data_IF_391879009517
#
_entry.id   IF_391879009517
#
_cell.length_a   1.000
_cell.length_b   1.000
_cell.length_c   1.000
_cell.angle_alpha   90.00
_cell.angle_beta   90.00
_cell.angle_gamma   90.00
#
_symmetry.space_group_name_H-M   'P 1'
#
loop_
_entity.id
_entity.type
_entity.pdbx_description
1 polymer ?
#
# COMPACT_ATOMS: atom_id res chain seq x y z
N UNK A 1 14.49 10.78 2.62
CA UNK A 1 13.15 10.07 3.90
C UNK A 1 12.06 10.06 2.50
N UNK A 2 11.42 8.63 3.16
CA UNK A 2 9.87 8.64 2.39
C UNK A 2 9.02 9.60 3.11
N UNK A 3 8.14 10.19 2.31
CA UNK A 3 6.96 10.84 3.07
C UNK A 3 5.65 9.89 3.26
N UNK A 4 5.21 9.75 4.77
CA UNK A 4 4.58 9.02 5.01
C UNK A 4 4.24 9.70 6.18
N UNK A 5 2.51 8.92 6.20
CA UNK A 5 1.78 9.86 7.67
C UNK A 5 2.12 9.79 8.70
N UNK A 6 3.15 8.63 9.15
CA UNK A 6 3.27 8.24 10.28
C UNK A 6 4.34 8.76 11.09
N UNK A 7 4.71 9.87 10.41
CA UNK A 7 6.15 10.67 10.29
C UNK A 7 7.18 10.26 10.28
N UNK A 8 7.27 9.13 10.65
CA UNK A 8 8.89 8.22 11.28
C UNK A 8 9.79 8.61 10.02
N UNK A 9 11.41 8.66 10.55
CA UNK A 9 12.20 9.01 9.68
C UNK A 9 13.29 7.96 9.26
N UNK A 10 13.12 7.17 10.65
CA UNK A 10 14.09 5.88 10.62
C UNK A 10 13.47 5.16 9.62
N UNK A 11 14.56 4.45 9.16
CA UNK A 11 13.75 3.66 7.79
C UNK A 11 13.13 2.17 8.21
N UNK A 12 13.89 1.51 9.76
CA UNK A 12 14.04 0.30 10.09
C UNK A 12 12.62 0.73 11.23
N UNK A 13 12.25 1.11 11.75
CA UNK A 13 10.96 1.44 12.49
C UNK A 13 9.94 1.72 11.17
N UNK A 14 10.04 2.56 10.50
CA UNK A 14 9.11 2.69 9.44
C UNK A 14 8.44 1.14 8.43
N UNK A 15 9.15 0.72 8.39
CA UNK A 15 9.40 -0.99 7.55
C UNK A 15 8.49 -1.72 8.40
N UNK A 16 9.03 -2.06 9.83
CA UNK A 16 8.09 -2.39 10.85
C UNK A 16 6.85 -2.14 11.00
N UNK A 17 6.66 -0.83 10.99
CA UNK A 17 5.30 0.05 11.44
C UNK A 17 4.20 -0.27 9.83
N UNK A 18 5.17 0.13 9.13
CA UNK A 18 4.25 -0.14 7.57
C UNK A 18 4.09 -2.15 7.53
N UNK A 19 4.42 -2.66 7.41
CA UNK A 19 4.66 -4.39 8.02
C UNK A 19 3.58 -4.51 9.14
N UNK A 20 3.48 -4.15 10.24
CA UNK A 20 1.84 -3.89 10.88
C UNK A 20 0.74 -3.61 10.57
N UNK A 21 0.83 -2.59 10.02
CA UNK A 21 -0.18 -1.86 9.21
C UNK A 21 -0.98 -2.76 8.28
N UNK A 22 0.11 -2.82 7.29
CA UNK A 22 -0.59 -3.58 5.74
C UNK A 22 -0.69 -4.68 6.36
N UNK A 23 -0.19 -5.88 6.93
CA UNK A 23 -0.89 -7.06 6.87
C UNK A 23 -2.46 -7.01 7.76
N UNK A 24 -2.31 -6.01 8.63
CA UNK A 24 -3.93 -5.97 9.64
C UNK A 24 -4.88 -5.63 8.43
N UNK A 25 -4.54 -4.84 7.72
CA UNK A 25 -5.49 -3.76 6.74
C UNK A 25 -5.62 -5.26 6.00
N UNK A 26 -4.78 -6.27 5.21
CA UNK A 26 -5.15 -7.70 4.00
C UNK A 26 -6.21 -8.57 5.13
N UNK A 27 -5.82 -8.49 6.66
CA UNK A 27 -6.59 -9.80 7.38
C UNK A 27 -8.22 -8.92 6.91
N UNK A 28 -8.43 -7.81 7.78
CA UNK A 28 -9.37 -6.98 7.72
C UNK A 28 -10.19 -7.01 6.44
N UNK A 29 -9.62 -7.42 4.84
CA UNK A 29 -10.02 -7.11 4.01
C UNK A 29 -10.41 -8.36 3.25
N UNK A 30 -9.39 -9.56 3.29
CA UNK A 30 -10.18 -10.64 3.07
C UNK A 30 -11.34 -11.19 4.30
N UNK A 31 -11.27 -11.08 5.34
CA UNK A 31 -12.03 -11.47 6.23
C UNK A 31 -13.79 -10.69 6.13
N UNK A 32 -13.55 -9.59 5.66
CA UNK A 32 -14.86 -8.75 5.37
C UNK A 32 -15.42 -9.02 3.85
N UNK A 33 -14.85 -10.23 3.01
CA UNK A 33 -15.33 -10.39 1.63
C UNK A 33 -14.97 -9.10 0.57
N UNK A 34 -14.25 -8.43 0.84
CA UNK A 34 -13.97 -7.03 -0.36
C UNK A 34 -13.23 -7.10 -1.45
N UNK A 35 -12.71 -8.06 -1.34
CA UNK A 35 -11.96 -9.05 -2.52
C UNK A 35 -12.82 -9.53 -3.34
N UNK A 36 -14.35 -10.21 -3.27
CA UNK A 36 -15.12 -10.63 -4.36
C UNK A 36 -15.58 -9.65 -4.76
N UNK A 37 -15.71 -8.21 -4.06
CA UNK A 37 -16.73 -7.29 -4.81
C UNK A 37 -15.81 -6.41 -5.95
N UNK A 38 -14.63 -6.94 -5.87
CA UNK A 38 -13.65 -6.25 -7.24
C UNK A 38 -14.02 -7.13 -8.41
N UNK A 39 -13.57 -6.33 -9.51
CA UNK A 39 -13.33 -7.16 -10.84
C UNK A 39 -12.06 -7.38 -10.91
N UNK A 40 -11.61 -8.65 -10.50
CA UNK A 40 -10.39 -9.14 -11.06
C UNK A 40 -10.25 -8.69 -12.41
N UNK A 41 -8.39 -8.55 -12.17
CA UNK A 41 -7.42 -8.32 -13.71
C UNK A 41 -7.78 -6.83 -14.01
N UNK A 42 -8.42 -5.81 -13.31
CA UNK A 42 -8.23 -4.48 -13.63
C UNK A 42 -7.32 -3.59 -12.87
N UNK A 43 -6.60 -2.51 -13.33
CA UNK A 43 -6.00 -1.77 -12.89
C UNK A 43 -6.61 -1.37 -11.41
N UNK A 44 -7.95 -0.91 -11.76
CA UNK A 44 -8.88 -0.46 -10.58
C UNK A 44 -8.74 -1.04 -9.81
N UNK A 45 -9.13 -3.25 -9.80
CA UNK A 45 -9.25 -3.59 -8.62
C UNK A 45 -7.12 -3.32 -7.53
N UNK A 46 -6.12 -3.57 -8.90
CA UNK A 46 -4.94 -3.44 -8.02
C UNK A 46 -4.87 -1.87 -7.06
N UNK A 47 -5.15 -0.77 -7.70
CA UNK A 47 -5.49 1.00 -7.26
C UNK A 47 -6.11 0.40 -5.58
N UNK A 48 -7.41 -0.26 -5.44
CA UNK A 48 -8.18 -0.82 -4.44
C UNK A 48 -7.85 -1.12 -3.46
N UNK A 49 -6.86 -2.48 -4.21
CA UNK A 49 -6.10 -3.16 -2.99
C UNK A 49 -4.88 -2.33 -2.07
N UNK A 50 -3.80 -1.54 -3.03
CA UNK A 50 -3.23 -0.72 -2.81
C UNK A 50 -3.68 0.67 -1.85
N UNK A 51 -4.50 1.10 -2.10
CA UNK A 51 -5.53 2.03 -1.73
C UNK A 51 -5.32 1.23 -0.08
N UNK A 52 -6.30 0.35 -0.08
CA UNK A 52 -6.61 -0.66 1.12
C UNK A 52 -5.61 -0.96 2.07
N UNK A 53 -4.07 -1.41 1.75
CA UNK A 53 -2.98 -1.81 2.01
C UNK A 53 -2.35 -0.87 3.15
N UNK A 54 -2.19 0.20 2.69
CA UNK A 54 -1.70 1.17 2.43
C UNK A 54 -1.99 2.75 2.81
N UNK A 55 -2.88 2.98 2.94
CA UNK A 55 -4.00 4.98 2.83
C UNK A 55 -3.39 5.04 4.55
N UNK A 56 -3.12 4.80 5.22
CA UNK A 56 -2.56 4.68 6.56
C UNK A 56 -1.30 5.49 6.74
N UNK A 57 -0.61 4.70 5.59
CA UNK A 57 0.79 4.93 5.56
C UNK A 57 1.52 6.14 4.81
N UNK A 58 1.12 6.04 3.40
CA UNK A 58 1.12 6.88 2.26
C UNK A 58 0.10 7.70 2.22
N UNK A 59 0.40 9.04 1.75
CA UNK A 59 -0.73 9.56 1.05
C UNK A 59 -1.04 9.72 -0.42
N UNK A 60 -0.18 8.46 -1.29
CA UNK A 60 -0.54 7.90 -2.55
C UNK A 60 -1.07 6.63 -2.46
N UNK A 61 -1.35 6.00 -1.72
CA UNK A 61 -2.34 4.88 -1.74
C UNK A 61 -2.76 4.91 -2.51
N UNK A 62 -3.10 4.16 -3.23
CA UNK A 62 -4.26 3.67 -4.73
C UNK A 62 -3.76 4.66 -5.76
N UNK A 63 -2.82 5.45 -5.62
CA UNK A 63 -2.53 6.47 -6.71
C UNK A 63 -1.71 5.83 -7.96
N UNK A 64 -1.46 5.92 -9.21
CA UNK A 64 -0.26 5.43 -10.20
C UNK A 64 0.83 7.04 -9.70
N UNK A 65 1.93 6.13 -9.73
CA UNK A 65 3.40 6.79 -9.79
C UNK A 65 3.22 7.87 -10.61
N UNK A 66 4.02 9.45 -10.89
CA UNK A 66 4.49 10.68 -11.52
C UNK A 66 5.87 10.27 -11.95
N UNK A 67 6.48 9.26 -10.89
CA UNK A 67 8.29 9.37 -11.40
C UNK A 67 8.52 8.16 -11.98
N UNK A 68 9.49 7.99 -12.71
CA UNK A 68 10.27 6.65 -13.03
C UNK A 68 10.98 5.99 -11.92
N UNK A 69 10.94 4.70 -12.44
CA UNK A 69 11.34 3.73 -11.26
C UNK A 69 12.15 2.37 -12.04
N UNK A 70 13.70 2.40 -11.38
CA UNK A 70 14.75 1.15 -11.97
C UNK A 70 14.36 0.31 -10.88
N UNK A 71 15.06 -1.30 -11.34
CA UNK A 71 15.27 -1.83 -10.49
C UNK A 71 16.25 -2.54 -10.48
N UNK A 72 17.78 -3.19 -10.20
CA UNK A 72 18.80 -3.59 -10.84
C UNK A 72 19.48 -2.19 -12.20
N UNK A 73 19.92 -3.35 -12.89
CA UNK A 73 20.37 -2.77 -14.52
C UNK A 73 19.38 -2.30 -15.30
N UNK A 74 19.28 -0.83 -15.44
CA UNK A 74 18.02 -0.42 -16.65
C UNK A 74 17.46 -0.89 -17.85
#
# INVERSE_FOLDING_TARGET
MLENRLGITDSTELAREEERISKQKAIQMFESGFLDRLEAGTVQCLTEIHRILFEDIYPFAGKIREVNISKGAF
#
